data_IF_950033140219
#
_entry.id   IF_950033140219
#
_cell.length_a   1.000
_cell.length_b   1.000
_cell.length_c   1.000
_cell.angle_alpha   90.00
_cell.angle_beta   90.00
_cell.angle_gamma   90.00
#
_symmetry.space_group_name_H-M   'P 1'
#
loop_
_entity.id
_entity.type
_entity.pdbx_description
1 polymer ?
#
# COMPACT_ATOMS: atom_id res chain seq x y z
N UNK A 1 33.67 9.87 8.55
CA UNK A 1 32.39 9.61 8.29
C UNK A 1 31.82 9.29 9.65
N UNK A 2 30.38 9.69 9.06
CA UNK A 2 29.14 9.24 9.76
C UNK A 2 28.77 8.70 9.50
N UNK A 3 27.81 7.86 10.45
CA UNK A 3 27.16 6.70 10.37
C UNK A 3 25.84 6.97 11.38
N UNK A 4 24.29 6.02 11.09
CA UNK A 4 23.70 5.72 12.07
C UNK A 4 23.96 5.64 14.08
N UNK A 5 24.50 5.11 13.97
CA UNK A 5 25.00 4.49 15.20
C UNK A 5 25.88 6.19 15.80
N UNK A 6 26.58 7.22 15.34
CA UNK A 6 27.27 7.93 15.68
C UNK A 6 25.96 9.45 15.90
N UNK A 7 24.84 8.72 15.39
CA UNK A 7 23.83 10.43 15.52
C UNK A 7 23.25 9.75 17.18
N UNK A 8 22.99 10.85 18.07
CA UNK A 8 21.74 10.92 18.71
C UNK A 8 20.57 10.00 18.96
N UNK A 9 19.81 10.79 17.56
CA UNK A 9 18.60 10.31 17.44
C UNK A 9 18.64 10.07 16.20
N UNK A 10 17.91 9.32 15.44
CA UNK A 10 17.53 9.42 13.75
C UNK A 10 15.90 9.04 13.43
N UNK A 11 14.64 9.78 12.82
CA UNK A 11 13.99 9.59 13.13
C UNK A 11 13.16 9.47 11.73
N UNK A 12 12.71 8.46 11.33
CA UNK A 12 11.79 8.02 10.11
C UNK A 12 10.16 8.85 10.02
N UNK A 13 10.03 9.58 9.53
CA UNK A 13 8.51 10.39 9.50
C UNK A 13 8.30 10.44 8.00
N UNK A 14 7.56 9.40 7.63
CA UNK A 14 6.97 9.18 6.36
C UNK A 14 5.41 9.56 6.40
N UNK A 15 5.49 10.20 5.43
CA UNK A 15 3.56 10.71 5.52
C UNK A 15 2.72 10.29 4.57
N UNK A 16 3.36 9.17 3.80
CA UNK A 16 2.23 8.50 2.75
C UNK A 16 2.78 7.17 2.68
N UNK A 17 1.85 6.22 3.37
CA UNK A 17 2.05 4.99 3.06
C UNK A 17 1.08 3.97 3.10
N UNK A 18 1.16 2.78 3.42
CA UNK A 18 -0.19 1.79 2.85
C UNK A 18 -1.23 2.27 2.47
N UNK A 19 -0.86 2.81 0.88
CA UNK A 19 -2.65 3.18 0.50
C UNK A 19 -3.09 2.59 -0.13
N UNK A 20 -4.39 2.50 0.65
CA UNK A 20 -5.42 1.85 0.40
C UNK A 20 -6.11 1.41 -1.34
N UNK A 21 -5.44 0.90 -1.96
CA UNK A 21 -5.82 0.15 -3.53
C UNK A 21 -4.85 1.38 -4.17
N UNK A 22 -4.73 1.11 -5.58
CA UNK A 22 -4.51 2.42 -6.70
C UNK A 22 -4.87 2.16 -8.04
N UNK A 23 -4.25 2.51 -8.65
CA UNK A 23 -4.41 2.51 -10.13
C UNK A 23 -3.57 1.43 -10.53
N UNK A 24 -3.68 1.03 -11.55
CA UNK A 24 -2.87 -0.42 -12.11
C UNK A 24 -2.68 0.79 -13.82
N UNK A 25 -1.16 1.09 -13.69
CA UNK A 25 -0.95 1.69 -14.93
C UNK A 25 -0.22 1.08 -15.96
N UNK A 26 -1.09 1.86 -16.80
CA UNK A 26 -0.48 0.76 -18.56
C UNK A 26 -0.28 2.69 -19.41
N UNK A 27 0.10 2.17 -19.99
CA UNK A 27 0.47 2.94 -21.50
C UNK A 27 0.12 2.71 -22.76
N UNK A 28 -1.09 3.45 -23.06
CA UNK A 28 -1.13 3.52 -24.84
C UNK A 28 -0.47 3.88 -25.80
N UNK A 29 0.60 5.00 -25.58
CA UNK A 29 1.24 5.55 -26.48
C UNK A 29 2.42 5.03 -26.83
N UNK A 30 3.13 5.30 -27.98
CA UNK A 30 3.78 4.86 -28.56
C UNK A 30 5.70 4.98 -27.74
N UNK A 31 5.50 5.69 -27.03
CA UNK A 31 6.53 5.56 -26.29
C UNK A 31 6.95 5.55 -25.31
N UNK A 32 7.95 4.89 -24.16
CA UNK A 32 8.28 4.61 -23.31
C UNK A 32 8.06 5.83 -21.98
N UNK A 33 7.26 5.43 -20.82
CA UNK A 33 7.05 6.26 -19.72
C UNK A 33 7.42 5.64 -18.66
N UNK A 34 8.27 6.98 -17.78
CA UNK A 34 9.31 6.52 -16.59
C UNK A 34 8.10 7.13 -15.50
N UNK A 35 7.83 6.40 -14.49
CA UNK A 35 6.81 6.86 -13.59
C UNK A 35 7.40 6.47 -12.32
N UNK A 36 6.56 6.61 -10.92
CA UNK A 36 6.75 5.92 -9.88
C UNK A 36 6.07 4.59 -9.81
N UNK A 37 5.24 4.27 -10.50
CA UNK A 37 4.82 3.20 -11.25
C UNK A 37 5.87 2.23 -11.52
N UNK A 38 7.06 2.74 -11.82
CA UNK A 38 7.93 1.96 -12.63
C UNK A 38 7.80 2.42 -14.19
N UNK A 39 8.66 1.51 -15.55
CA UNK A 39 8.63 1.71 -16.49
C UNK A 39 7.54 1.17 -16.92
N UNK A 40 6.90 2.03 -17.92
CA UNK A 40 4.93 1.21 -18.55
C UNK A 40 6.12 1.60 -20.08
N UNK A 41 5.66 -0.14 -20.86
CA UNK A 41 5.80 -0.19 -22.03
C UNK A 41 5.37 0.72 -22.99
N UNK A 42 5.37 0.84 -24.12
CA UNK A 42 4.41 1.22 -25.15
C UNK A 42 3.52 0.43 -25.86
N UNK A 43 2.14 0.86 -26.11
CA UNK A 43 1.27 -0.36 -26.44
C UNK A 43 1.01 -1.47 -25.80
N UNK A 44 0.45 -0.85 -24.71
CA UNK A 44 0.03 -2.02 -23.65
C UNK A 44 0.98 -2.87 -23.19
N UNK A 45 2.59 -2.63 -23.94
CA UNK A 45 3.34 -3.81 -23.58
C UNK A 45 3.85 -4.51 -21.57
N UNK A 46 3.07 -3.41 -20.84
CA UNK A 46 3.37 -3.75 -19.65
C UNK A 46 2.20 -3.15 -18.72
N UNK A 47 1.41 -3.80 -17.91
CA UNK A 47 1.00 -2.72 -16.54
C UNK A 47 1.19 -3.06 -15.12
N UNK A 48 1.52 -1.94 -14.40
CA UNK A 48 2.15 -1.99 -13.34
C UNK A 48 1.32 -1.82 -12.05
N UNK A 49 1.37 -2.32 -11.06
CA UNK A 49 0.51 -2.53 -9.92
C UNK A 49 1.24 -2.72 -8.32
N UNK A 50 0.37 -2.27 -7.44
CA UNK A 50 1.05 -2.02 -6.07
C UNK A 50 -0.12 -2.51 -5.31
N UNK A 51 0.40 -3.52 -4.50
CA UNK A 51 0.03 -3.71 -3.03
C UNK A 51 0.21 -4.85 -2.98
N UNK A 52 0.32 -5.58 -1.58
CA UNK A 52 0.27 -6.62 -1.12
C UNK A 52 -0.93 -7.30 -1.37
N UNK A 53 -2.09 -6.51 -1.85
CA UNK A 53 -3.37 -7.27 -2.02
C UNK A 53 -4.26 -7.72 -0.16
N UNK A 54 -4.56 -8.98 -0.28
CA UNK A 54 -5.42 -9.42 0.50
C UNK A 54 -4.39 -9.42 2.08
N UNK A 55 -3.00 -9.12 1.91
CA UNK A 55 -2.72 -8.85 3.22
C UNK A 55 -1.88 -7.14 3.80
N UNK A 56 -2.37 -6.26 2.42
CA UNK A 56 -2.52 -4.69 2.95
C UNK A 56 -2.95 -4.77 4.63
N UNK A 57 -3.04 -4.18 5.26
CA UNK A 57 -3.62 -3.89 6.45
C UNK A 57 -5.03 -2.52 5.97
N UNK A 58 -4.76 -1.71 5.09
CA UNK A 58 -5.99 -1.27 4.89
C UNK A 58 -7.17 -1.48 4.14
N UNK A 59 -7.07 -3.24 3.28
CA UNK A 59 -7.88 -3.31 3.24
C UNK A 59 -8.92 -4.30 4.30
N UNK A 60 -7.97 -5.31 5.48
CA UNK A 60 -8.18 -5.98 6.30
C UNK A 60 -8.99 -4.85 7.58
N UNK A 61 -8.75 -3.59 7.01
CA UNK A 61 -9.64 -2.50 8.14
C UNK A 61 -10.05 -1.41 7.23
N UNK A 62 -10.90 -1.77 6.39
CA UNK A 62 -11.34 -0.62 5.04
C UNK A 62 -12.10 0.38 5.81
N UNK A 63 -12.68 0.37 6.60
CA UNK A 63 -13.26 1.71 7.43
C UNK A 63 -12.48 2.09 8.32
N UNK A 64 -11.30 1.81 8.40
CA UNK A 64 -10.00 2.48 9.68
C UNK A 64 -10.81 1.92 11.41
N UNK A 65 -11.54 1.17 11.64
CA UNK A 65 -12.18 1.00 12.91
C UNK A 65 -11.20 0.24 14.10
N UNK A 66 -10.23 0.07 13.57
CA UNK A 66 -8.82 -0.21 14.73
C UNK A 66 -7.64 0.38 13.85
N UNK A 67 -7.64 0.79 13.34
CA UNK A 67 -6.00 1.50 12.94
C UNK A 67 -6.81 2.87 12.88
N UNK A 68 -5.96 3.71 13.93
CA UNK A 68 -5.66 5.09 14.06
C UNK A 68 -4.30 5.93 14.36
N UNK A 69 -4.71 7.04 15.05
CA UNK A 69 -3.63 7.66 15.21
C UNK A 69 -2.78 6.85 16.35
N UNK A 70 -1.45 6.61 16.63
CA UNK A 70 -1.28 6.03 17.41
C UNK A 70 -1.25 4.48 17.95
N UNK A 71 -1.77 3.87 16.94
CA UNK A 71 -1.48 2.18 16.73
C UNK A 71 -0.39 2.07 16.25
N UNK A 72 0.33 1.38 17.34
CA UNK A 72 1.80 0.79 16.97
C UNK A 72 1.77 -0.34 15.83
N UNK A 73 2.68 -0.33 14.87
CA UNK A 73 2.93 -0.64 14.07
C UNK A 73 4.30 -1.44 13.76
N UNK A 74 4.97 -2.85 13.25
CA UNK A 74 5.74 -3.03 12.47
C UNK A 74 6.42 -1.98 11.12
N UNK A 75 7.54 -1.02 11.40
CA UNK A 75 8.03 -0.06 10.55
C UNK A 75 9.75 -0.56 10.38
N UNK A 76 9.88 -1.18 8.82
CA UNK A 76 11.21 -1.09 8.84
C UNK A 76 12.01 -2.03 9.41
N UNK A 77 11.35 -2.68 9.76
CA UNK A 77 11.94 -4.29 10.36
C UNK A 77 12.18 -3.52 12.51
N UNK A 78 11.52 -2.41 12.33
CA UNK A 78 11.15 -2.12 13.62
C UNK A 78 9.87 -1.37 14.06
N UNK A 79 9.43 -1.25 15.63
CA UNK A 79 8.25 -0.77 15.81
C UNK A 79 8.34 0.55 15.26
N UNK A 80 7.32 1.31 15.12
CA UNK A 80 6.90 2.81 14.43
C UNK A 80 5.38 2.90 15.16
N UNK A 81 4.96 3.90 14.73
CA UNK A 81 3.25 4.58 14.95
C UNK A 81 2.70 5.19 13.63
N UNK A 82 1.30 4.74 14.10
CA UNK A 82 0.53 6.02 13.00
C UNK A 82 0.65 7.11 13.34
N UNK A 83 1.04 7.83 13.20
CA UNK A 83 1.21 9.91 13.11
C UNK A 83 -0.04 10.67 12.92
N UNK A 84 -0.34 10.00 11.65
CA UNK A 84 -1.93 11.08 11.06
C UNK A 84 -2.10 9.96 10.01
N UNK A 85 -3.37 10.53 9.10
CA UNK A 85 -3.73 9.67 7.87
C UNK A 85 -2.87 10.15 6.54
N UNK A 86 -1.98 11.03 6.80
CA UNK A 86 -1.13 11.35 6.13
C UNK A 86 -1.81 12.17 4.73
N UNK A 87 -0.68 12.56 3.74
CA UNK A 87 -1.50 12.96 1.93
C UNK A 87 -2.18 12.19 1.05
N UNK A 88 -3.32 12.67 0.81
CA UNK A 88 -3.79 12.24 -0.31
C UNK A 88 -4.86 10.85 0.23
N UNK A 89 -5.15 11.24 1.62
CA UNK A 89 -5.57 10.11 2.23
C UNK A 89 -7.32 10.70 1.70
N UNK A 90 -8.39 9.97 1.50
CA UNK A 90 -9.72 10.19 1.29
C UNK A 90 -10.75 9.10 1.12
N UNK A 91 -11.35 9.07 2.50
CA UNK A 91 -11.95 7.88 2.69
C UNK A 91 -13.15 7.78 1.64
N UNK A 92 -13.17 8.84 1.33
CA UNK A 92 -14.94 8.61 0.51
C UNK A 92 -15.37 7.75 -1.12
N UNK A 93 -14.15 7.31 -1.60
CA UNK A 93 -13.76 6.86 -2.98
C UNK A 93 -14.92 5.71 -2.97
N UNK A 94 -15.14 5.26 -3.84
CA UNK A 94 -16.52 4.37 -4.01
C UNK A 94 -15.98 2.67 -4.18
N UNK A 95 -16.96 2.28 -3.26
CA UNK A 95 -16.25 0.64 -2.29
C UNK A 95 -17.48 0.02 -2.98
N UNK A 96 -16.95 -1.45 -2.48
CA UNK A 96 -17.85 -2.54 -3.11
C UNK A 96 -18.75 -2.69 -2.36
N UNK A 97 -19.69 -3.78 -2.11
CA UNK A 97 -20.38 -3.93 -0.98
C UNK A 97 -19.90 -4.25 0.16
N UNK A 98 -18.61 -5.22 -0.09
CA UNK A 98 -18.29 -5.16 1.27
C UNK A 98 -16.89 -4.46 1.73
N UNK A 99 -17.67 -3.73 1.53
CA UNK A 99 -16.66 -1.97 1.50
C UNK A 99 -14.80 -1.88 1.12
N UNK A 100 -14.70 -2.83 0.17
CA UNK A 100 -13.51 -2.43 -0.31
C UNK A 100 -13.17 -1.48 -1.08
N UNK A 101 -12.55 -0.61 -1.35
CA UNK A 101 -12.29 0.63 -1.88
C UNK A 101 -11.47 0.20 -3.52
N UNK A 102 -12.40 0.87 -4.54
CA UNK A 102 -12.19 0.21 -5.85
C UNK A 102 -11.57 1.06 -6.76
N UNK A 103 -10.96 2.48 -6.24
CA UNK A 103 -9.77 3.07 -6.41
C UNK A 103 -8.85 3.87 -4.98
N UNK A 104 -8.07 4.08 -5.54
CA UNK A 104 -6.71 4.59 -4.17
C UNK A 104 -7.63 5.46 -3.75
N UNK A 105 -7.64 5.50 -2.09
CA UNK A 105 -8.46 5.64 -0.81
C UNK A 105 -7.64 6.17 0.12
N UNK A 106 -7.66 5.76 1.45
CA UNK A 106 -7.12 6.16 2.65
C UNK A 106 -5.68 5.77 2.61
N UNK A 107 -4.53 7.02 3.24
CA UNK A 107 -3.21 6.55 3.08
C UNK A 107 -2.96 6.68 4.86
N UNK A 108 -1.31 6.16 5.25
CA UNK A 108 -1.53 6.81 6.31
C UNK A 108 0.11 7.56 6.23
N UNK A 109 0.08 8.60 7.66
CA UNK A 109 1.50 8.24 7.73
C UNK A 109 2.07 7.86 9.00
N UNK A 110 3.48 7.75 8.57
CA UNK A 110 4.38 6.62 9.77
C UNK A 110 5.44 7.24 10.81
N UNK A 111 5.96 7.14 11.62
CA UNK A 111 7.07 7.76 12.42
C UNK A 111 7.38 6.66 12.93
N UNK A 112 8.81 6.34 13.64
CA UNK A 112 9.45 5.70 13.98
C UNK A 112 11.32 5.72 13.93
N UNK A 113 11.66 5.09 14.94
CA UNK A 113 13.13 5.16 15.45
C UNK A 113 14.09 4.28 14.27
N UNK A 114 14.69 5.12 13.60
CA UNK A 114 15.15 4.29 12.33
C UNK A 114 16.61 3.88 13.07
N UNK A 115 17.11 3.83 14.14
CA UNK A 115 18.24 2.93 14.67
C UNK A 115 17.52 1.80 15.35
N UNK A 116 16.41 1.57 15.43
CA UNK A 116 16.02 -0.04 15.38
C UNK A 116 15.62 -0.39 13.87
N UNK A 117 15.78 0.06 13.18
CA UNK A 117 14.90 -0.40 11.44
C UNK A 117 16.63 -1.50 11.07
N UNK A 118 16.23 -2.04 10.11
CA UNK A 118 16.80 -2.97 9.12
C UNK A 118 16.67 -2.90 7.46
N UNK A 119 18.21 -2.43 7.28
CA UNK A 119 18.19 -2.31 5.42
C UNK A 119 17.58 -3.71 4.55
N UNK A 120 17.20 -4.36 5.37
CA UNK A 120 16.33 -5.98 4.82
C UNK A 120 14.73 -5.23 4.82
N UNK A 121 14.34 -4.37 5.11
CA UNK A 121 13.05 -3.46 5.46
C UNK A 121 12.94 -2.61 5.08
N UNK A 122 13.94 -1.32 5.07
CA UNK A 122 14.15 -0.03 4.97
C UNK A 122 15.54 -0.10 4.03
N UNK A 123 15.17 0.73 2.50
CA UNK A 123 16.10 0.54 1.66
C UNK A 123 15.75 1.75 0.80
N UNK A 124 16.93 2.61 0.53
CA UNK A 124 16.83 3.65 -0.45
C UNK A 124 16.94 3.21 -1.63
N UNK A 125 16.18 3.54 -2.61
CA UNK A 125 16.06 2.92 -3.98
C UNK A 125 15.93 4.06 -5.18
N UNK A 126 15.97 3.64 -6.42
CA UNK A 126 16.20 4.80 -7.33
C UNK A 126 15.51 3.97 -8.31
N UNK A 127 14.39 4.83 -9.05
CA UNK A 127 13.27 4.31 -9.91
C UNK A 127 13.84 5.03 -11.75
N UNK A 128 14.37 4.31 -12.07
CA UNK A 128 14.87 4.79 -13.35
C UNK A 128 13.71 5.98 -13.96
N UNK A 129 14.43 7.00 -14.19
CA UNK A 129 13.99 7.96 -15.20
C UNK A 129 12.53 9.01 -14.49
N UNK A 130 12.49 8.26 -13.10
CA UNK A 130 10.99 9.37 -12.29
C UNK A 130 12.36 9.91 -11.37
N UNK A 131 12.86 8.97 -10.44
CA UNK A 131 14.24 9.51 -9.42
C UNK A 131 13.86 8.53 -8.02
N UNK A 132 14.34 9.59 -6.80
CA UNK A 132 14.67 8.29 -6.17
C UNK A 132 13.70 8.19 -4.97
N UNK A 133 13.35 7.36 -4.57
CA UNK A 133 11.71 6.99 -3.28
C UNK A 133 12.57 5.56 -2.03
N UNK A 134 12.03 5.10 -1.28
CA UNK A 134 12.31 4.61 -0.11
C UNK A 134 11.56 3.12 -0.15
N UNK A 135 11.83 2.25 -0.21
CA UNK A 135 11.19 0.87 -0.41
C UNK A 135 11.13 0.60 1.40
N UNK A 136 9.80 0.78 2.22
CA UNK A 136 9.06 0.13 3.34
C UNK A 136 8.51 -0.70 3.91
N UNK A 137 9.26 -1.44 4.41
CA UNK A 137 8.09 -2.42 5.48
C UNK A 137 7.50 -2.35 6.29
N UNK A 138 6.25 -2.65 5.61
CA UNK A 138 5.10 -1.91 7.29
C UNK A 138 4.28 -2.64 7.29
N UNK A 139 4.01 -3.36 8.82
CA UNK A 139 2.77 -4.30 8.74
C UNK A 139 2.21 -3.98 9.87
N UNK A 140 0.91 -4.06 10.00
CA UNK A 140 -0.42 -3.30 10.98
C UNK A 140 -1.14 -4.37 11.56
N UNK A 141 -1.05 -4.81 12.86
CA UNK A 141 -2.24 -5.93 13.19
C UNK A 141 -3.60 -5.41 13.58
N UNK A 142 -4.34 -6.60 12.91
CA UNK A 142 -5.77 -6.13 12.90
C UNK A 142 -6.43 -6.81 14.25
N UNK A 143 -6.60 -6.21 15.37
CA UNK A 143 -7.56 -7.23 16.53
C UNK A 143 -9.08 -7.52 16.14
N UNK A 144 -9.01 -8.84 16.16
CA UNK A 144 -10.74 -9.00 16.01
C UNK A 144 -11.31 -8.68 17.30
N UNK A 145 -12.34 -7.32 17.15
CA UNK A 145 -13.00 -6.58 18.29
C UNK A 145 -14.45 -6.88 17.91
N UNK A 146 -14.88 -7.45 16.75
CA UNK A 146 -16.35 -7.28 16.54
C UNK A 146 -16.46 -8.83 15.23
N UNK A 147 -17.40 -9.35 15.00
CA UNK A 147 -17.38 -10.31 14.03
C UNK A 147 -17.41 -9.40 12.77
N UNK A 148 -17.94 -8.11 12.63
CA UNK A 148 -17.67 -7.08 11.16
C UNK A 148 -16.37 -7.09 11.35
N UNK A 149 -15.59 -6.74 11.97
CA UNK A 149 -14.22 -6.35 11.85
C UNK A 149 -13.01 -8.12 11.30
N UNK A 150 -13.86 -8.82 12.01
CA UNK A 150 -13.80 -10.19 11.35
C UNK A 150 -13.67 -10.50 9.79
N UNK A 151 -15.30 -10.35 8.96
CA UNK A 151 -15.71 -9.75 8.62
C UNK A 151 -14.68 -9.65 6.89
N UNK A 152 -14.06 -8.01 7.49
CA UNK A 152 -13.10 -7.31 6.22
C UNK A 152 -11.77 -8.36 6.50
N UNK A 153 -11.50 -8.65 7.63
CA UNK A 153 -10.25 -9.29 7.57
C UNK A 153 -10.38 -10.80 6.87
N UNK A 154 -11.65 -11.28 5.81
CA UNK A 154 -11.60 -12.18 5.12
C UNK A 154 -11.39 -12.30 3.87
N UNK A 155 -11.10 -10.61 3.32
CA UNK A 155 -11.05 -10.20 1.84
C UNK A 155 -9.61 -11.11 1.48
N UNK A 156 -10.35 -11.23 -0.26
CA UNK A 156 -9.23 -12.44 -0.73
C UNK A 156 -9.03 -11.10 -2.21
N UNK A 157 -7.72 -11.69 -2.63
CA UNK A 157 -7.48 -11.30 -3.88
C UNK A 157 -8.61 -10.91 -5.08
N UNK A 158 -9.34 -11.93 -5.14
CA UNK A 158 -10.15 -11.49 -6.25
C UNK A 158 -11.44 -10.55 -6.10
N UNK A 159 -11.32 -10.33 -4.68
CA UNK A 159 -12.35 -9.09 -3.92
C UNK A 159 -12.23 -7.91 -3.98
N UNK A 160 -10.73 -7.69 -4.55
CA UNK A 160 -10.13 -6.23 -4.70
C UNK A 160 -9.58 -5.78 -6.26
N UNK A 161 -10.71 -5.05 -6.35
CA UNK A 161 -10.83 -4.46 -7.65
C UNK A 161 -10.12 -3.02 -7.85
N UNK A 162 -8.86 -3.12 -8.72
CA UNK A 162 -8.08 -1.53 -9.45
C UNK A 162 -8.99 -1.24 -10.53
N UNK A 163 -8.47 -0.12 -11.07
CA UNK A 163 -8.62 0.50 -12.00
C UNK A 163 -7.49 0.46 -12.91
N UNK A 164 -7.38 0.64 -14.03
CA UNK A 164 -6.68 0.15 -15.41
C UNK A 164 -6.70 1.82 -15.94
N UNK A 165 -5.65 2.43 -15.75
CA UNK A 165 -5.59 3.80 -16.12
C UNK A 165 -4.42 4.19 -17.08
N UNK A 166 -4.86 4.93 -17.93
CA UNK A 166 -3.39 5.20 -19.17
C UNK A 166 -2.48 6.53 -18.36
N UNK A 167 -1.15 6.25 -18.40
CA UNK A 167 -0.29 7.01 -17.71
C UNK A 167 0.38 8.25 -18.83
N UNK A 168 -0.38 7.71 -20.22
CA UNK A 168 0.35 8.40 -21.06
C UNK A 168 -0.45 10.12 -21.61
N UNK A 169 -1.76 10.15 -21.28
CA UNK A 169 -2.42 11.06 -20.82
C UNK A 169 -3.68 11.34 -20.56
N UNK A 170 -4.29 10.42 -20.23
CA UNK A 170 -5.56 10.33 -19.05
C UNK A 170 -5.20 11.07 -17.35
N UNK A 171 -3.97 9.78 -17.13
CA UNK A 171 -3.78 10.46 -15.73
C UNK A 171 -2.89 11.86 -15.06
N UNK A 172 -1.94 12.33 -16.50
CA UNK A 172 -1.54 13.63 -15.96
C UNK A 172 -2.60 14.77 -15.56
N UNK A 173 -3.55 14.43 -16.83
CA UNK A 173 -4.61 15.59 -16.78
C UNK A 173 -5.73 15.36 -16.10
N UNK A 174 -5.77 14.45 -15.46
CA UNK A 174 -6.69 13.90 -13.99
C UNK A 174 -7.70 13.74 -15.13
N UNK A 175 -8.35 12.91 -16.12
CA UNK A 175 -9.02 12.93 -16.82
C UNK A 175 -9.91 11.32 -15.94
N UNK A 176 -11.43 11.40 -16.53
CA UNK A 176 -11.84 10.14 -15.78
C UNK A 176 -11.89 8.79 -16.09
N UNK A 177 -10.99 8.97 -16.93
CA UNK A 177 -10.99 7.66 -18.19
C UNK A 177 -10.32 6.45 -17.37
N UNK A 178 -11.06 5.45 -17.69
CA UNK A 178 -10.74 4.32 -16.50
C UNK A 178 -11.08 2.97 -17.73
N UNK A 179 -10.23 2.58 -18.44
CA UNK A 179 -9.96 1.48 -19.22
C UNK A 179 -10.38 0.13 -19.24
N UNK A 180 -10.89 -0.25 -17.31
CA UNK A 180 -11.53 -1.65 -17.58
C UNK A 180 -11.27 -1.23 -15.51
N UNK A 181 -11.39 -2.37 -14.74
CA UNK A 181 -11.38 -3.25 -13.32
C UNK A 181 -10.48 -4.28 -13.89
N UNK A 182 -9.84 -4.42 -12.73
CA UNK A 182 -8.71 -5.65 -12.36
C UNK A 182 -8.95 -6.22 -10.98
N UNK A 183 -9.00 -7.40 -10.90
CA UNK A 183 -8.95 -8.53 -9.96
C UNK A 183 -7.64 -8.03 -9.42
N UNK A 184 -6.84 -8.01 -8.53
CA UNK A 184 -5.53 -8.66 -7.83
C UNK A 184 -5.02 -9.74 -8.28
N UNK A 185 -6.34 -10.47 -7.78
CA UNK A 185 -6.23 -11.99 -8.22
C UNK A 185 -5.62 -12.45 -10.09
N UNK A 186 -6.41 -11.33 -10.85
CA UNK A 186 -5.95 -11.82 -12.09
C UNK A 186 -4.30 -10.92 -12.14
N UNK A 187 -4.31 -9.55 -11.52
CA UNK A 187 -2.80 -9.36 -11.63
C UNK A 187 -1.71 -9.77 -11.06
N UNK A 188 -2.07 -10.83 -10.02
CA UNK A 188 -0.85 -11.83 -9.67
C UNK A 188 -0.92 -12.93 -10.37
N UNK A 189 -1.74 -12.89 -11.00
CA UNK A 189 -1.34 -14.50 -12.06
C UNK A 189 0.08 -13.84 -13.11
N UNK A 190 -0.17 -12.78 -13.42
CA UNK A 190 1.34 -12.53 -14.18
C UNK A 190 0.43 -11.78 -15.28
N UNK A 191 -0.31 -11.41 -15.97
CA UNK A 191 -1.36 -11.26 -17.29
C UNK A 191 -3.01 -10.89 -17.04
N UNK A 192 -2.88 -10.03 -17.85
CA UNK A 192 -4.40 -9.62 -17.41
C UNK A 192 -4.66 -8.92 -19.02
N UNK A 193 -6.24 -8.80 -19.40
CA UNK A 193 -6.89 -8.66 -20.66
C UNK A 193 -6.70 -7.69 -20.69
N UNK A 194 -6.39 -6.26 -21.85
CA UNK A 194 -6.92 -4.93 -21.90
C UNK A 194 -7.02 -4.45 -23.21
N UNK A 195 -8.53 -4.58 -23.89
CA UNK A 195 -8.80 -4.24 -24.90
C UNK A 195 -8.91 -5.52 -25.92
N UNK A 196 -8.65 -6.32 -25.71
CA UNK A 196 -8.47 -7.71 -26.35
C UNK A 196 -7.36 -8.38 -26.69
N UNK A 197 -6.22 -7.55 -26.13
CA UNK A 197 -4.65 -7.31 -26.10
C UNK A 197 -4.33 -7.96 -24.34
N UNK A 198 -3.67 -9.09 -24.22
CA UNK A 198 -3.02 -9.73 -23.62
C UNK A 198 -1.86 -9.34 -22.64
N UNK A 199 -2.22 -8.47 -21.49
CA UNK A 199 -0.89 -7.48 -20.97
C UNK A 199 0.13 -7.76 -20.04
N UNK A 200 1.43 -8.19 -19.90
CA UNK A 200 2.05 -8.95 -18.71
C UNK A 200 2.41 -7.60 -17.65
N UNK A 201 1.62 -8.36 -16.27
CA UNK A 201 1.64 -7.43 -15.24
C UNK A 201 3.01 -7.72 -14.22
N UNK A 202 2.78 -6.34 -13.67
CA UNK A 202 4.32 -6.27 -12.35
C UNK A 202 3.88 -5.27 -11.31
N UNK A 203 3.68 -6.41 -10.20
CA UNK A 203 4.16 -6.31 -8.71
C UNK A 203 5.23 -5.16 -8.37
N UNK A 204 4.68 -3.69 -8.10
CA UNK A 204 5.98 -2.48 -7.05
C UNK A 204 6.34 -3.53 -5.59
N UNK A 205 5.31 -4.10 -5.17
CA UNK A 205 5.31 -4.66 -3.67
C UNK A 205 5.84 -6.11 -3.85
N UNK A 206 6.82 -6.38 -2.76
CA UNK A 206 7.16 -7.72 -2.72
C UNK A 206 5.93 -9.03 -1.80
N UNK A 207 5.61 -9.22 -2.34
CA UNK A 207 3.96 -10.40 -1.72
C UNK A 207 5.26 -11.12 -1.02
N UNK A 208 5.81 -12.00 -1.22
CA UNK A 208 6.79 -12.64 -0.36
C UNK A 208 7.41 -11.70 1.12
N UNK A 209 8.14 -10.90 0.62
CA UNK A 209 8.49 -10.01 2.01
C UNK A 209 6.90 -9.56 2.92
N UNK A 210 5.94 -9.28 2.44
CA UNK A 210 4.55 -9.15 3.07
C UNK A 210 4.27 -10.71 4.06
N UNK A 211 4.04 -11.51 3.64
CA UNK A 211 4.21 -13.18 4.74
C UNK A 211 4.83 -12.88 5.30
N UNK A 212 6.42 -12.25 5.22
CA UNK A 212 7.69 -12.69 6.30
C UNK A 212 7.40 -12.14 7.04
N UNK A 213 6.81 -10.35 7.02
CA UNK A 213 6.26 -9.76 7.72
C UNK A 213 5.15 -9.50 8.72
N UNK A 214 4.41 -10.52 8.14
CA UNK A 214 2.71 -11.09 8.86
C UNK A 214 3.59 -12.28 9.72
N UNK A 215 4.43 -13.29 9.42
CA UNK A 215 4.79 -13.70 10.67
C UNK A 215 5.62 -13.74 11.25
N UNK A 216 6.95 -12.27 11.27
CA UNK A 216 6.89 -11.43 11.96
C UNK A 216 6.53 -10.87 13.37
N UNK A 217 5.49 -10.30 12.80
CA UNK A 217 4.78 -9.50 13.88
C UNK A 217 3.90 -10.39 14.76
N UNK A 218 3.33 -11.23 13.84
CA UNK A 218 2.72 -12.29 14.42
C UNK A 218 3.54 -13.19 15.96
N UNK A 219 4.91 -13.38 15.15
CA UNK A 219 5.98 -13.91 16.47
C UNK A 219 6.24 -13.25 17.42
N UNK A 220 6.47 -11.59 17.07
CA UNK A 220 6.64 -10.66 18.41
C UNK A 220 5.02 -10.51 19.32
N UNK A 221 3.81 -10.64 18.64
CA UNK A 221 2.73 -11.08 19.62
C UNK A 221 3.03 -11.95 20.17
N UNK A 222 3.19 -12.61 19.62
CA UNK A 222 3.04 -14.35 20.48
C UNK A 222 3.78 -14.22 21.66
N UNK A 223 5.02 -14.08 21.74
CA UNK A 223 5.95 -13.71 22.47
C UNK A 223 6.21 -12.74 23.48
N UNK A 224 4.92 -11.74 23.43
CA UNK A 224 4.68 -10.54 23.88
C UNK A 224 5.77 -9.36 23.70
N UNK A 225 6.66 -9.50 22.81
CA UNK A 225 8.11 -8.40 22.83
C UNK A 225 7.32 -7.45 22.19
N UNK A 226 5.74 -7.41 21.29
CA UNK A 226 5.03 -6.55 20.61
C UNK A 226 3.38 -6.54 21.37
N UNK A 227 3.12 -5.86 21.76
CA UNK A 227 1.49 -5.40 22.77
C UNK A 227 1.23 -4.33 21.52
N UNK A 228 -0.48 -4.78 21.30
CA UNK A 228 -1.73 -4.05 20.96
C UNK A 228 -1.42 -2.18 21.65
N UNK A 229 -1.85 -2.01 20.67
CA UNK A 229 -2.06 -0.26 20.99
C UNK A 229 -3.64 -0.05 20.85
N UNK A 230 -4.07 0.49 21.26
CA UNK A 230 -6.09 1.25 21.01
C UNK A 230 -5.26 2.27 20.42
N UNK A 231 -5.88 2.82 19.23
CA UNK A 231 -5.92 4.11 18.73
C UNK A 231 -6.14 5.00 19.83
N UNK A 232 -5.37 5.94 19.85
CA UNK A 232 -5.82 6.99 20.58
C UNK A 232 -6.84 8.48 19.71
N UNK A 233 -6.77 8.40 18.47
CA UNK A 233 -8.06 8.86 17.46
C UNK A 233 -7.94 8.26 16.29
N UNK A 234 -9.33 8.02 16.09
CA UNK A 234 -9.47 7.65 14.74
C UNK A 234 -9.10 8.13 13.52
N UNK A 235 -8.37 8.10 12.77
CA UNK A 235 -8.73 8.21 11.13
C UNK A 235 -10.02 8.96 10.55
N UNK A 236 -9.93 10.37 9.66
CA UNK A 236 -11.18 10.24 9.41
C UNK A 236 -11.68 9.30 7.97
N UNK A 237 -12.81 8.68 8.87
CA UNK A 237 -13.53 7.84 7.94
C UNK A 237 -15.05 8.26 7.13
N UNK A 238 -15.51 7.69 6.11
CA UNK A 238 -16.30 8.02 4.78
C UNK A 238 -17.34 8.98 5.58
N UNK A 239 -17.60 8.98 6.52
CA UNK A 239 -18.27 9.90 7.73
C UNK A 239 -17.67 11.51 7.68
N UNK A 240 -16.79 11.13 7.48
CA UNK A 240 -15.82 12.38 7.56
C UNK A 240 -16.43 13.26 6.49
N UNK A 241 -16.97 13.61 5.23
CA UNK A 241 -17.60 14.19 4.54
C UNK A 241 -17.85 15.26 4.90
#
# INVERSE_FOLDING_TARGET
WINIKDLNEAVLFNIRNAYQNYNVAVNLSDKTIYTYMGILKPDLGSASFCSAGQLSPLFNDPYYKTIGIGTKIFLGGGTGFIAWQGTQHNPNMPRTDKGVPKTGAGTLATIGDLKQMSSKWLVGTSMLGYGCTITVGIGIPIPILSEEILNYTTVTDADILAPVVDYSGPYPQREPDVLGEVSYGELKSGKIVIQGEEVPTASLSSYPRAVEIATTLKEWILSGKFLLTEPVAPLPGVESA
#
